data_IF_746363537910
#
_entry.id   IF_746363537910
#
_cell.length_a   1.000
_cell.length_b   1.000
_cell.length_c   1.000
_cell.angle_alpha   90.00
_cell.angle_beta   90.00
_cell.angle_gamma   90.00
#
_symmetry.space_group_name_H-M   'P 1'
#
loop_
_entity.id
_entity.type
_entity.pdbx_description
1 polymer ?
#
# COMPACT_ATOMS: atom_id res chain seq x y z
N UNK A 1 17.14 -5.17 -11.00
CA UNK A 1 17.48 -3.79 -11.96
C UNK A 1 16.26 -2.93 -11.45
N UNK A 2 17.25 -1.43 -10.69
CA UNK A 2 16.63 -0.62 -9.99
C UNK A 2 15.02 0.01 -10.46
N UNK A 3 14.33 0.26 -9.74
CA UNK A 3 13.08 0.57 -10.42
C UNK A 3 12.89 2.32 -10.31
N UNK A 4 12.85 3.44 -11.77
CA UNK A 4 12.69 4.65 -11.38
C UNK A 4 11.63 5.26 -10.71
N UNK A 5 12.20 6.44 -10.24
CA UNK A 5 11.34 6.68 -9.60
C UNK A 5 10.47 8.11 -10.40
N UNK A 6 9.21 8.63 -9.96
CA UNK A 6 8.81 9.53 -10.66
C UNK A 6 8.06 10.40 -9.83
N UNK A 7 8.01 12.24 -10.20
CA UNK A 7 7.58 12.91 -9.95
C UNK A 7 5.89 12.90 -9.75
N UNK A 8 5.35 11.76 -10.09
CA UNK A 8 3.78 11.67 -10.07
C UNK A 8 3.34 11.57 -8.89
N UNK A 9 4.01 11.62 -7.57
CA UNK A 9 3.48 11.45 -6.69
C UNK A 9 2.67 12.92 -6.44
N UNK A 10 3.55 14.23 -7.12
CA UNK A 10 3.34 16.04 -6.65
C UNK A 10 1.79 16.12 -7.26
N UNK A 11 1.27 15.64 -7.98
CA UNK A 11 -0.19 16.09 -8.42
C UNK A 11 -1.51 15.79 -7.34
N UNK A 12 -1.68 14.57 -6.65
CA UNK A 12 -2.33 14.22 -5.68
C UNK A 12 -2.09 13.23 -4.87
N UNK A 13 -2.48 13.65 -3.33
CA UNK A 13 -2.43 12.45 -2.45
C UNK A 13 -2.64 11.33 -2.17
N UNK A 14 -3.27 10.99 -1.81
CA UNK A 14 -4.02 9.18 -1.12
C UNK A 14 -5.24 9.60 -1.76
N UNK A 15 -6.09 9.89 -2.34
CA UNK A 15 -7.64 9.76 -2.67
C UNK A 15 -8.19 8.40 -2.78
N UNK A 16 -8.03 8.26 -1.15
CA UNK A 16 -9.02 7.21 -0.77
C UNK A 16 -10.20 6.97 -1.26
N UNK A 17 -11.08 7.38 -0.76
CA UNK A 17 -12.54 7.85 -0.83
C UNK A 17 -13.21 7.28 -2.35
N UNK A 18 -12.37 7.73 -3.25
CA UNK A 18 -12.40 7.95 -4.73
C UNK A 18 -11.65 6.60 -5.07
N UNK A 19 -10.77 6.22 -4.60
CA UNK A 19 -9.70 5.02 -4.76
C UNK A 19 -11.02 3.59 -4.82
N UNK A 20 -11.78 3.67 -3.68
CA UNK A 20 -12.23 2.50 -2.90
C UNK A 20 -13.51 2.93 -4.36
N UNK A 21 -14.16 4.32 -4.75
CA UNK A 21 -15.22 3.99 -5.20
C UNK A 21 -15.18 3.72 -6.83
N UNK A 22 -13.63 3.83 -7.60
CA UNK A 22 -13.21 3.14 -8.45
C UNK A 22 -13.50 1.95 -8.36
N UNK A 23 -12.41 1.22 -7.51
CA UNK A 23 -12.25 -0.29 -7.47
C UNK A 23 -13.83 -1.03 -7.26
N UNK A 24 -14.69 -0.48 -6.47
CA UNK A 24 -15.67 -1.01 -6.19
C UNK A 24 -16.89 -1.17 -7.87
N UNK A 25 -16.66 -0.22 -7.82
CA UNK A 25 -16.92 0.13 -9.95
C UNK A 25 -16.34 -0.79 -10.43
N UNK A 26 -15.26 -0.90 -11.26
CA UNK A 26 -14.68 -1.95 -11.65
C UNK A 26 -14.88 -3.34 -11.17
N UNK A 27 -15.03 -3.71 -9.85
CA UNK A 27 -15.22 -5.04 -9.61
C UNK A 27 -17.35 -5.60 -10.28
N UNK A 28 -18.29 -4.52 -10.38
CA UNK A 28 -19.23 -4.65 -11.02
C UNK A 28 -19.38 -4.59 -12.91
N UNK A 29 -18.62 -3.72 -13.21
CA UNK A 29 -18.53 -3.77 -14.64
C UNK A 29 -17.72 -4.71 -15.56
N UNK A 30 -18.30 -5.03 -16.80
CA UNK A 30 -17.61 -5.89 -17.65
C UNK A 30 -16.25 -5.30 -17.85
N UNK A 31 -15.50 -4.17 -17.99
CA UNK A 31 -14.77 -4.13 -18.38
C UNK A 31 -14.06 -2.61 -17.91
N UNK A 32 -12.49 -2.25 -18.24
CA UNK A 32 -12.25 -1.07 -17.67
C UNK A 32 -12.78 0.01 -18.37
N UNK A 33 -13.25 0.11 -19.35
CA UNK A 33 -13.46 1.49 -20.23
C UNK A 33 -14.62 1.65 -19.74
N UNK A 34 -15.77 0.54 -19.32
CA UNK A 34 -17.03 0.30 -18.87
C UNK A 34 -16.95 1.25 -17.19
N UNK A 35 -16.06 0.89 -16.84
CA UNK A 35 -15.84 1.73 -15.55
C UNK A 35 -15.64 2.56 -15.17
N UNK A 36 -14.23 3.34 -16.64
CA UNK A 36 -14.28 4.24 -16.73
C UNK A 36 -15.42 5.54 -17.30
N UNK A 37 -16.31 4.67 -17.95
CA UNK A 37 -17.27 5.73 -18.70
C UNK A 37 -18.38 5.78 -17.45
N UNK A 38 -18.24 5.05 -16.08
CA UNK A 38 -19.20 5.36 -15.37
C UNK A 38 -18.24 6.47 -14.63
N UNK A 39 -17.03 6.75 -14.18
CA UNK A 39 -16.30 7.12 -13.23
C UNK A 39 -16.35 8.78 -14.04
N UNK A 40 -15.91 8.86 -15.57
CA UNK A 40 -16.02 10.26 -16.48
C UNK A 40 -17.14 10.88 -16.90
N UNK A 41 -18.00 9.95 -17.26
CA UNK A 41 -19.71 10.44 -18.14
C UNK A 41 -20.18 10.41 -17.07
N UNK A 42 -20.63 9.30 -16.51
CA UNK A 42 -21.72 9.43 -15.45
C UNK A 42 -21.39 10.09 -14.29
N UNK A 43 -19.91 10.59 -13.85
CA UNK A 43 -19.77 11.16 -12.35
C UNK A 43 -19.68 10.86 -11.38
N UNK A 44 -19.92 9.15 -11.42
CA UNK A 44 -19.94 9.24 -9.92
C UNK A 44 -19.17 8.97 -8.35
N UNK A 45 -17.89 9.56 -9.52
CA UNK A 45 -16.97 10.81 -8.35
C UNK A 45 -18.12 11.82 -7.64
N UNK A 46 -18.88 12.52 -8.20
CA UNK A 46 -19.44 14.01 -7.43
C UNK A 46 -18.32 14.81 -8.16
N UNK A 47 -18.08 14.56 -8.87
CA UNK A 47 -17.11 16.17 -9.24
C UNK A 47 -17.40 16.77 -10.17
N UNK A 48 -17.28 18.41 -9.56
CA UNK A 48 -17.82 19.66 -10.11
C UNK A 48 -16.94 19.80 -11.73
N UNK A 49 -16.06 19.26 -12.49
CA UNK A 49 -15.49 18.76 -13.72
C UNK A 49 -15.12 18.00 -14.05
N UNK A 50 -15.22 17.31 -15.28
CA UNK A 50 -14.89 16.32 -16.09
C UNK A 50 -13.45 15.84 -16.19
N UNK A 51 -12.79 17.16 -16.28
CA UNK A 51 -11.61 17.21 -16.38
C UNK A 51 -11.06 16.21 -14.96
N UNK A 52 -11.18 17.22 -13.35
CA UNK A 52 -11.09 16.27 -12.58
C UNK A 52 -11.16 14.42 -12.27
N UNK A 53 -12.87 14.10 -12.88
CA UNK A 53 -12.15 13.10 -12.87
C UNK A 53 -11.30 12.21 -13.57
N UNK A 54 -10.85 12.55 -14.69
CA UNK A 54 -10.22 12.00 -15.55
C UNK A 54 -9.04 12.01 -15.29
N UNK A 55 -8.43 12.88 -14.95
CA UNK A 55 -7.32 13.01 -13.87
C UNK A 55 -7.15 12.12 -12.60
N UNK A 56 -8.28 11.63 -11.70
CA UNK A 56 -8.46 10.78 -10.70
C UNK A 56 -8.27 9.47 -11.17
N UNK A 57 -9.46 9.33 -12.25
CA UNK A 57 -9.17 7.86 -13.09
C UNK A 57 -7.40 7.55 -13.46
N UNK A 58 -6.89 8.10 -14.27
CA UNK A 58 -5.66 7.94 -14.33
C UNK A 58 -4.78 7.66 -13.60
N UNK A 59 -4.78 8.37 -12.37
CA UNK A 59 -4.11 8.33 -11.29
C UNK A 59 -4.18 6.60 -10.43
N UNK A 60 -5.60 6.57 -10.42
CA UNK A 60 -6.19 5.16 -9.81
C UNK A 60 -5.77 4.26 -10.93
N UNK A 61 -5.68 4.29 -11.67
CA UNK A 61 -6.00 3.44 -13.01
C UNK A 61 -4.31 2.80 -12.95
N UNK A 62 -3.24 4.02 -13.15
CA UNK A 62 -2.17 3.59 -12.81
C UNK A 62 -1.61 3.03 -11.46
N UNK A 63 -2.47 3.37 -10.27
CA UNK A 63 -2.07 3.15 -8.77
C UNK A 63 -2.09 1.52 -8.64
N UNK A 64 -3.63 1.31 -9.35
CA UNK A 64 -4.39 0.01 -8.93
C UNK A 64 -4.28 -0.88 -9.77
N UNK A 65 -4.55 -0.57 -11.23
CA UNK A 65 -5.80 -1.53 -11.84
C UNK A 65 -4.06 -1.54 -13.26
N UNK A 66 -3.12 -1.05 -13.18
CA UNK A 66 -2.18 -1.57 -14.21
C UNK A 66 -1.53 -2.62 -13.40
N UNK A 67 -1.00 -3.30 -14.23
CA UNK A 67 0.09 -4.63 -14.27
C UNK A 67 -0.34 -5.48 -13.30
N UNK A 68 -1.76 -5.81 -12.86
CA UNK A 68 -2.06 -6.09 -11.79
C UNK A 68 -3.37 -7.19 -12.15
N UNK A 69 -2.79 -8.27 -11.91
CA UNK A 69 -4.16 -9.77 -12.31
C UNK A 69 -5.32 -8.62 -12.23
N UNK A 70 -6.43 -9.09 -12.94
CA UNK A 70 -7.41 -8.82 -12.87
C UNK A 70 -8.88 -8.99 -11.46
N UNK A 71 -8.18 -10.72 -11.15
CA UNK A 71 -8.96 -10.99 -10.14
C UNK A 71 -8.58 -9.83 -8.92
N UNK A 72 -7.28 -10.06 -8.16
CA UNK A 72 -6.59 -9.26 -7.72
C UNK A 72 -7.62 -7.69 -7.77
N UNK A 73 -7.55 -7.37 -8.63
CA UNK A 73 -8.34 -5.52 -9.08
C UNK A 73 -9.34 -6.20 -8.33
N UNK A 74 -10.29 -6.97 -8.85
CA UNK A 74 -11.69 -7.43 -8.48
C UNK A 74 -12.02 -7.58 -7.26
N UNK A 75 -10.69 -8.27 -6.64
CA UNK A 75 -10.77 -8.45 -4.84
C UNK A 75 -11.01 -7.36 -4.09
N UNK A 76 -9.74 -6.51 -4.77
CA UNK A 76 -9.80 -5.27 -4.09
C UNK A 76 -11.31 -4.00 -3.82
N UNK A 77 -11.99 -4.84 -4.71
CA UNK A 77 -13.24 -3.95 -5.23
C UNK A 77 -14.33 -4.09 -4.55
N UNK A 78 -14.11 -5.94 -4.01
CA UNK A 78 -14.88 -6.47 -3.18
C UNK A 78 -14.81 -6.09 -2.01
N UNK A 79 -13.40 -6.15 -1.24
CA UNK A 79 -12.89 -5.80 0.22
C UNK A 79 -13.52 -4.54 0.20
N UNK A 80 -13.83 -3.21 -0.67
CA UNK A 80 -13.94 -1.96 -0.35
C UNK A 80 -15.59 -2.00 -0.28
N UNK A 81 -16.25 -2.71 -0.66
CA UNK A 81 -18.03 -3.07 -0.35
C UNK A 81 -18.31 -2.21 0.95
N UNK A 82 -17.52 -3.08 1.90
CA UNK A 82 -18.31 -3.12 3.20
C UNK A 82 -17.81 -2.02 4.08
N UNK A 83 -18.83 -1.38 4.43
CA UNK A 83 -18.34 0.04 5.70
C UNK A 83 -17.07 -1.11 6.54
N UNK A 84 -16.09 -1.11 6.73
CA UNK A 84 -14.85 -1.59 7.69
C UNK A 84 -14.99 -0.35 8.49
N UNK A 85 -15.60 -0.97 9.86
CA UNK A 85 -15.09 -0.30 10.91
C UNK A 85 -13.28 -0.31 11.67
N UNK A 86 -12.66 -0.74 10.80
CA UNK A 86 -11.55 -1.01 11.26
C UNK A 86 -10.56 -0.58 9.54
N UNK A 87 -9.27 0.00 9.85
CA UNK A 87 -8.47 0.56 8.45
C UNK A 87 -7.67 -0.48 7.39
N UNK A 88 -8.48 -1.76 7.90
CA UNK A 88 -8.16 -3.04 7.26
C UNK A 88 -8.01 -3.01 5.55
N UNK A 89 -8.43 -2.52 5.02
CA UNK A 89 -9.00 -2.17 3.63
C UNK A 89 -7.97 -1.08 3.07
N UNK A 90 -7.69 -0.13 4.06
CA UNK A 90 -7.21 1.21 3.82
C UNK A 90 -5.49 0.69 3.80
N UNK A 91 -5.12 -0.34 4.68
CA UNK A 91 -3.50 -0.76 4.85
C UNK A 91 -3.24 -1.53 3.90
N UNK A 92 -4.34 -2.48 3.20
CA UNK A 92 -4.12 -3.35 2.17
C UNK A 92 -4.08 -2.28 0.52
N UNK A 93 -4.50 -1.33 0.38
CA UNK A 93 -4.55 -0.20 -0.49
C UNK A 93 -3.25 0.75 -0.75
N UNK A 94 -2.83 1.11 0.61
CA UNK A 94 -1.34 1.55 1.19
C UNK A 94 -0.27 0.18 0.40
N UNK A 95 -0.13 -1.14 0.61
CA UNK A 95 0.35 -1.68 0.39
C UNK A 95 0.06 -1.77 -0.91
N UNK A 96 -1.29 -2.18 -2.11
CA UNK A 96 -1.02 -1.88 -3.18
C UNK A 96 -0.34 -1.21 -4.28
N UNK A 97 -0.85 0.12 -3.72
CA UNK A 97 -0.34 2.06 -3.81
C UNK A 97 1.58 1.78 -3.98
N UNK A 98 2.90 1.33 -2.85
CA UNK A 98 3.63 1.13 -2.29
C UNK A 98 3.83 -0.06 -3.42
N UNK A 99 4.04 -1.02 -3.86
CA UNK A 99 4.03 -2.15 -4.52
C UNK A 99 3.95 -1.22 -5.98
N UNK A 100 2.90 -0.49 -6.56
CA UNK A 100 2.72 0.04 -7.57
C UNK A 100 3.81 1.67 -7.82
N UNK A 101 4.19 1.77 -6.52
CA UNK A 101 5.25 3.75 -6.74
C UNK A 101 6.44 3.04 -5.72
N UNK A 102 7.79 3.03 -6.70
CA UNK A 102 8.68 2.58 -5.86
C UNK A 102 9.37 3.47 -5.06
N UNK A 103 8.99 4.98 -5.63
CA UNK A 103 9.47 5.84 -4.37
C UNK A 103 8.57 5.84 -3.12
N UNK A 104 7.44 5.26 -2.99
CA UNK A 104 6.54 5.52 -2.03
C UNK A 104 7.16 3.98 -1.09
N UNK A 105 7.03 3.32 -1.67
CA UNK A 105 7.76 1.69 -1.11
C UNK A 105 9.55 2.36 -0.35
N UNK A 106 10.22 2.47 -1.11
CA UNK A 106 11.70 2.50 -0.52
C UNK A 106 11.67 4.56 0.66
N UNK A 107 10.58 5.11 -0.10
CA UNK A 107 10.54 6.19 1.01
C UNK A 107 9.92 5.53 2.75
N UNK A 108 8.87 4.64 2.70
CA UNK A 108 8.29 3.99 3.85
C UNK A 108 9.33 2.56 4.35
N UNK A 109 10.31 1.88 3.45
CA UNK A 109 11.00 0.84 4.25
C UNK A 109 12.22 1.55 4.44
N UNK A 110 12.91 2.02 4.20
CA UNK A 110 14.07 2.58 4.10
C UNK A 110 14.29 3.85 4.59
N UNK A 111 13.37 5.73 4.66
CA UNK A 111 13.12 6.40 5.31
C UNK A 111 12.46 6.18 6.94
N UNK A 112 11.00 6.00 6.37
CA UNK A 112 10.05 6.37 7.50
C UNK A 112 10.45 5.00 8.36
N UNK A 113 10.75 3.61 8.51
CA UNK A 113 10.98 2.77 9.04
C UNK A 113 11.87 3.02 9.97
N UNK A 114 12.90 3.53 9.40
CA UNK A 114 14.52 4.00 10.07
C UNK A 114 14.21 4.66 11.22
N UNK A 115 13.33 6.07 10.42
CA UNK A 115 13.20 7.14 11.54
C UNK A 115 12.84 6.85 12.95
N UNK A 116 11.35 5.88 12.62
CA UNK A 116 10.52 4.69 13.37
C UNK A 116 11.69 4.08 14.37
N UNK A 117 12.82 3.32 13.70
CA UNK A 117 13.47 2.16 14.41
C UNK A 117 14.43 2.70 15.48
N UNK A 118 14.80 4.11 15.31
CA UNK A 118 15.47 4.88 16.41
C UNK A 118 14.75 5.78 17.37
N UNK A 119 13.04 5.66 17.50
CA UNK A 119 12.50 6.01 18.31
C UNK A 119 12.34 7.74 18.26
N UNK A 120 12.22 7.98 16.98
CA UNK A 120 11.79 9.45 16.26
C UNK A 120 10.42 9.55 16.62
N UNK A 121 10.36 10.52 17.74
CA UNK A 121 8.35 10.70 17.71
C UNK A 121 8.10 11.61 16.55
N UNK A 122 8.61 12.18 15.71
CA UNK A 122 8.28 12.97 14.56
C UNK A 122 8.61 13.08 13.44
N UNK A 123 8.20 13.48 12.28
CA UNK A 123 8.82 13.54 11.15
C UNK A 123 8.61 14.75 10.14
N UNK A 124 9.50 14.81 9.81
CA UNK A 124 9.54 16.35 9.18
C UNK A 124 9.67 16.39 7.44
N UNK A 125 9.38 17.21 6.57
CA UNK A 125 9.88 17.27 5.63
C UNK A 125 10.95 17.65 5.24
N UNK A 126 11.78 17.85 6.62
CA UNK A 126 12.92 18.02 5.79
C UNK A 126 13.63 16.50 5.47
N UNK A 127 13.46 15.78 6.80
CA UNK A 127 13.83 14.11 6.74
C UNK A 127 13.66 13.57 5.85
N UNK A 128 12.34 13.97 4.77
CA UNK A 128 12.19 13.47 3.30
C UNK A 128 13.03 13.98 2.43
N UNK A 129 12.93 15.53 2.41
CA UNK A 129 14.08 15.94 1.36
C UNK A 129 16.07 15.12 1.39
N UNK A 130 16.07 15.40 2.91
CA UNK A 130 17.60 14.69 3.14
C UNK A 130 17.54 13.35 2.17
N UNK A 131 16.32 12.29 2.96
CA UNK A 131 16.25 11.06 2.06
C UNK A 131 16.40 11.12 0.12
N UNK A 132 15.91 12.10 -0.13
CA UNK A 132 15.48 12.22 -1.81
C UNK A 132 16.93 12.76 -2.16
N UNK A 133 17.70 13.49 -1.48
CA UNK A 133 19.27 13.79 -1.96
C UNK A 133 20.16 12.66 -1.79
N UNK A 134 19.95 11.91 -0.67
CA UNK A 134 20.99 11.04 -0.39
C UNK A 134 20.63 9.41 -1.53
N UNK A 135 19.03 9.31 -1.80
CA UNK A 135 18.67 8.48 -3.17
C UNK A 135 19.45 9.07 -4.24
N UNK A 136 19.55 10.14 -4.92
CA UNK A 136 19.95 10.95 -5.77
C UNK A 136 21.40 10.68 -5.66
N UNK A 137 21.95 10.53 -4.72
CA UNK A 137 23.32 10.46 -4.77
C UNK A 137 23.88 8.80 -4.80
N UNK A 138 22.87 8.35 -4.61
CA UNK A 138 23.58 6.76 -4.48
C UNK A 138 22.83 5.62 -5.42
N UNK A 139 21.96 6.70 -6.24
CA UNK A 139 21.85 5.68 -7.80
C UNK A 139 20.43 6.37 -8.45
N UNK A 140 19.61 6.98 -7.61
CA UNK A 140 18.55 7.39 -8.19
C UNK A 140 18.62 8.63 -9.22
N UNK A 141 19.55 8.96 -10.11
CA UNK A 141 19.92 10.09 -10.62
C UNK A 141 18.76 10.70 -11.22
N UNK A 142 17.67 10.45 -11.83
CA UNK A 142 16.55 11.11 -12.27
C UNK A 142 15.66 12.02 -11.09
N UNK A 143 16.05 11.84 -9.72
CA UNK A 143 15.66 13.16 -8.63
C UNK A 143 16.78 14.31 -9.22
N UNK A 144 17.65 14.21 -10.06
CA UNK A 144 18.29 15.65 -9.81
C UNK A 144 17.66 16.74 -10.96
N UNK A 145 17.49 15.60 -11.51
CA UNK A 145 16.58 16.43 -12.65
C UNK A 145 15.27 17.13 -12.53
N UNK A 146 14.84 17.11 -11.09
CA UNK A 146 13.60 17.56 -10.49
C UNK A 146 13.88 18.98 -9.82
N UNK A 147 12.96 19.97 -10.09
CA UNK A 147 13.17 21.17 -8.99
C UNK A 147 12.85 21.01 -7.42
N UNK A 148 13.57 21.99 -6.97
CA UNK A 148 13.12 22.26 -5.59
C UNK A 148 11.50 22.18 -5.22
N UNK A 149 10.96 23.12 -6.07
CA UNK A 149 9.42 22.93 -5.70
C UNK A 149 8.83 21.50 -6.29
N UNK A 150 9.30 20.57 -7.44
CA UNK A 150 8.94 19.36 -7.46
C UNK A 150 9.52 17.93 -6.30
N UNK A 151 10.39 18.50 -5.56
CA UNK A 151 11.17 17.78 -4.46
C UNK A 151 10.39 18.17 -3.39
N UNK A 152 9.82 19.66 -2.92
CA UNK A 152 9.04 19.63 -1.89
C UNK A 152 7.66 19.25 -1.99
N UNK A 153 7.03 18.89 -3.42
CA UNK A 153 5.87 18.39 -3.43
C UNK A 153 5.69 16.63 -3.49
N UNK A 154 6.74 16.30 -3.96
CA UNK A 154 6.93 14.99 -3.49
C UNK A 154 7.30 14.31 -2.10
N UNK A 155 7.08 15.79 -1.26
CA UNK A 155 8.07 14.92 0.13
C UNK A 155 6.56 15.66 0.63
N UNK A 156 6.10 16.73 0.61
CA UNK A 156 4.79 16.66 1.14
C UNK A 156 3.73 15.99 0.94
N UNK A 157 3.75 15.32 -0.34
CA UNK A 157 2.52 14.30 -0.41
C UNK A 157 2.58 13.04 -0.09
N UNK A 158 4.16 12.32 -0.33
CA UNK A 158 4.49 11.22 1.02
C UNK A 158 3.98 11.44 2.31
N UNK A 159 4.37 12.97 2.78
CA UNK A 159 3.78 12.62 4.21
C UNK A 159 2.38 12.88 4.22
N UNK A 160 1.30 13.13 3.24
CA UNK A 160 0.38 13.14 3.56
C UNK A 160 -0.54 11.64 3.41
N UNK A 161 0.12 10.70 2.41
CA UNK A 161 -0.17 9.16 2.18
C UNK A 161 0.19 9.02 3.53
N UNK A 162 1.58 8.82 4.45
CA UNK A 162 1.41 8.08 4.98
C UNK A 162 0.54 8.70 6.47
N UNK A 163 0.19 10.04 6.39
CA UNK A 163 -0.86 10.00 7.53
C UNK A 163 -2.30 9.78 7.17
N UNK A 164 -2.67 9.48 5.92
CA UNK A 164 -3.71 9.26 5.76
C UNK A 164 -4.12 7.70 5.44
N UNK A 165 -3.09 6.82 5.71
CA UNK A 165 -3.41 5.32 5.36
C UNK A 165 -2.64 5.43 7.38
N UNK A 166 -2.47 5.85 7.85
CA UNK A 166 -2.21 5.70 9.24
C UNK A 166 -1.28 5.30 9.79
N UNK A 167 0.08 5.61 9.41
CA UNK A 167 1.38 5.10 9.59
C UNK A 167 1.84 6.68 10.62
N UNK A 168 1.20 7.61 10.27
CA UNK A 168 1.57 9.01 11.19
C UNK A 168 0.05 9.52 11.40
N UNK A 169 0.13 10.59 11.87
CA UNK A 169 -1.05 11.47 12.46
C UNK A 169 -0.56 12.58 12.53
N UNK A 170 -1.66 13.54 12.89
CA UNK A 170 -1.24 15.15 12.92
C UNK A 170 -1.31 16.23 11.64
N UNK A 171 -1.26 17.52 11.74
CA UNK A 171 -1.87 17.97 10.21
C UNK A 171 -0.36 18.82 9.99
N UNK A 172 0.18 19.85 11.04
CA UNK A 172 1.46 20.84 10.85
C UNK A 172 2.62 19.94 11.67
N UNK A 173 2.25 18.76 12.71
CA UNK A 173 3.37 17.58 13.16
C UNK A 173 2.45 16.93 12.61
N UNK A 174 3.89 15.92 12.07
CA UNK A 174 3.51 14.67 11.87
C UNK A 174 4.54 13.74 12.80
N UNK A 175 3.58 13.04 13.86
CA UNK A 175 3.77 11.93 14.70
C UNK A 175 3.32 10.47 14.35
N UNK A 176 4.42 9.65 14.46
CA UNK A 176 3.95 8.38 14.65
C UNK A 176 2.56 7.96 14.94
N UNK A 177 1.92 7.30 14.42
CA UNK A 177 0.65 6.77 15.00
C UNK A 177 1.13 5.15 15.58
N UNK A 178 -0.12 4.71 16.62
CA UNK A 178 -0.04 3.98 17.00
C UNK A 178 -1.02 2.75 16.04
N UNK A 179 -0.09 2.27 14.99
CA UNK A 179 -0.42 1.37 14.51
C UNK A 179 0.03 -0.27 14.75
N UNK A 180 -1.79 -0.66 14.75
CA UNK A 180 -2.02 -2.00 14.98
C UNK A 180 -2.32 -3.12 13.04
N UNK A 181 -1.61 -3.14 13.05
CA UNK A 181 -1.69 -4.22 11.40
C UNK A 181 -2.75 -5.56 11.66
N UNK A 182 -4.13 -4.87 10.91
CA UNK A 182 -5.19 -5.78 10.54
C UNK A 182 -4.93 -7.13 10.78
N UNK A 183 -5.18 -8.17 11.11
CA UNK A 183 -4.80 -9.77 11.16
C UNK A 183 -5.48 -9.52 9.19
N UNK A 184 -6.52 -9.22 8.92
CA UNK A 184 -6.65 -9.54 7.20
C UNK A 184 -5.80 -8.87 6.69
N UNK A 185 -5.09 -7.68 6.75
CA UNK A 185 -4.46 -7.26 6.13
C UNK A 185 -2.93 -7.92 6.05
N UNK A 186 -2.93 -8.16 7.14
CA UNK A 186 -1.32 -9.51 6.93
C UNK A 186 -1.49 -10.40 6.56
N UNK A 187 -2.33 -11.23 6.59
CA UNK A 187 -3.30 -12.66 5.61
C UNK A 187 -3.43 -11.56 4.27
N UNK A 188 -3.67 -11.09 3.97
CA UNK A 188 -3.74 -10.55 2.21
C UNK A 188 -2.35 -10.71 1.81
N UNK A 189 -1.21 -9.53 2.81
CA UNK A 189 -0.06 -9.54 2.35
C UNK A 189 1.12 -11.03 2.18
N UNK A 190 0.08 -12.17 3.18
CA UNK A 190 0.94 -13.60 3.16
C UNK A 190 1.26 -14.03 1.89
N UNK A 191 -0.24 -14.14 1.38
CA UNK A 191 -0.96 -14.60 -0.28
C UNK A 191 -0.50 -13.83 -0.76
N UNK A 192 -0.40 -12.38 -0.86
CA UNK A 192 0.75 -12.00 -1.90
C UNK A 192 1.60 -12.19 -2.33
N UNK A 193 2.58 -12.29 -1.30
CA UNK A 193 3.88 -12.62 -1.42
C UNK A 193 3.86 -14.25 -1.92
N UNK A 194 3.50 -15.25 -1.60
CA UNK A 194 3.05 -16.28 -2.07
C UNK A 194 2.67 -16.49 -3.70
N UNK A 195 1.63 -15.94 -4.14
CA UNK A 195 1.69 -15.73 -5.47
C UNK A 195 2.84 -15.12 -6.46
N UNK A 196 4.00 -14.74 -5.76
CA UNK A 196 4.70 -14.04 -6.80
C UNK A 196 5.77 -15.15 -6.30
N UNK A 197 5.51 -16.30 -5.94
CA UNK A 197 6.32 -17.64 -5.59
C UNK A 197 7.21 -17.24 -4.80
N UNK A 198 7.45 -16.73 -3.79
CA UNK A 198 8.38 -16.47 -2.55
C UNK A 198 8.25 -18.18 -1.73
N UNK A 199 9.03 -18.70 -1.57
CA UNK A 199 9.68 -19.66 -0.49
C UNK A 199 9.17 -19.02 1.17
N UNK A 200 8.93 -19.90 1.51
CA UNK A 200 8.77 -19.44 3.25
C UNK A 200 9.69 -18.52 3.77
N UNK A 201 11.10 -18.60 3.72
CA UNK A 201 12.37 -17.67 4.46
C UNK A 201 11.78 -16.20 3.38
N UNK A 202 11.72 -16.07 2.23
CA UNK A 202 11.76 -15.06 1.68
C UNK A 202 10.16 -14.23 2.20
N UNK A 203 8.98 -15.22 2.26
CA UNK A 203 7.82 -14.42 2.84
C UNK A 203 7.99 -14.02 4.08
N UNK A 204 8.42 -14.98 5.19
CA UNK A 204 8.49 -14.47 6.81
C UNK A 204 9.72 -13.07 6.84
N UNK A 205 10.42 -13.50 5.95
CA UNK A 205 11.69 -12.15 6.13
C UNK A 205 11.47 -11.03 5.26
N UNK A 206 10.24 -10.99 4.69
CA UNK A 206 10.25 -9.54 2.77
C UNK A 206 10.28 -8.26 3.74
N UNK A 207 10.91 -7.42 3.46
CA UNK A 207 10.76 -6.45 3.59
C UNK A 207 9.56 -5.31 3.55
N UNK A 208 8.29 -5.96 2.55
CA UNK A 208 7.09 -5.49 2.46
C UNK A 208 6.27 -5.10 3.59
N UNK A 209 7.05 -6.46 4.98
CA UNK A 209 6.46 -5.80 6.37
C UNK A 209 6.71 -4.67 7.23
N UNK A 210 7.70 -3.72 6.38
CA UNK A 210 8.41 -2.55 6.98
C UNK A 210 7.46 -1.42 6.28
N UNK A 211 6.49 -1.74 5.72
CA UNK A 211 5.50 -0.76 5.21
C UNK A 211 4.47 -0.46 6.24
N UNK A 212 4.52 -1.64 7.02
CA UNK A 212 3.65 -1.65 8.35
C UNK A 212 4.17 -0.99 9.41
N UNK A 213 5.73 -0.76 9.32
CA UNK A 213 6.58 -0.29 10.39
C UNK A 213 6.76 -1.35 11.52
N UNK A 214 6.38 -2.56 10.89
CA UNK A 214 6.92 -3.92 11.77
C UNK A 214 7.71 -4.22 11.96
N UNK A 215 8.43 -4.46 13.38
CA UNK A 215 9.78 -5.58 13.51
C UNK A 215 9.89 -6.67 12.95
N UNK A 216 10.64 -7.46 13.10
CA UNK A 216 10.70 -9.04 13.15
C UNK A 216 9.74 -9.35 14.08
N UNK A 217 9.71 -9.34 15.22
CA UNK A 217 9.29 -9.94 16.59
C UNK A 217 7.71 -10.07 16.40
N UNK A 218 7.08 -8.68 15.32
CA UNK A 218 5.28 -8.43 15.38
C UNK A 218 5.29 -9.45 14.16
N UNK A 219 5.65 -9.60 13.05
CA UNK A 219 5.92 -10.16 12.02
C UNK A 219 5.50 -11.58 12.87
N UNK A 220 6.50 -12.30 13.69
CA UNK A 220 5.82 -13.66 14.33
C UNK A 220 4.80 -13.68 14.64
N UNK A 221 4.56 -12.51 15.70
CA UNK A 221 3.04 -12.73 16.78
C UNK A 221 2.26 -12.71 15.63
N UNK A 222 2.29 -12.25 14.13
CA UNK A 222 1.13 -11.91 13.65
C UNK A 222 0.99 -13.32 13.01
N UNK A 223 2.14 -13.96 12.26
CA UNK A 223 2.08 -15.75 11.62
C UNK A 223 1.51 -16.31 12.58
N UNK A 224 1.97 -16.45 14.63
CA UNK A 224 1.28 -17.18 15.31
C UNK A 224 -0.25 -16.94 15.34
N UNK A 225 -0.70 -15.61 14.98
CA UNK A 225 -2.26 -15.05 14.93
C UNK A 225 -2.77 -15.70 13.74
N UNK A 226 -2.50 -15.62 12.64
CA UNK A 226 -2.81 -16.30 11.43
C UNK A 226 -3.04 -17.87 11.24
N UNK A 227 -1.67 -18.44 12.26
CA UNK A 227 -1.96 -20.09 12.70
C UNK A 227 -3.01 -19.97 13.32
N UNK A 228 -3.25 -19.55 14.43
CA UNK A 228 -4.74 -19.61 15.15
C UNK A 228 -5.63 -19.70 14.47
N UNK A 229 -5.83 -18.60 13.78
CA UNK A 229 -6.84 -18.00 12.46
C UNK A 229 -7.34 -19.48 11.44
N UNK A 230 -6.33 -20.17 11.16
CA UNK A 230 -6.77 -21.37 10.61
C UNK A 230 -6.21 -20.72 9.10
N UNK A 231 -5.37 -19.61 8.63
CA UNK A 231 -5.16 -19.29 7.49
C UNK A 231 -3.92 -20.51 6.75
N UNK A 232 -3.02 -20.35 7.99
CA UNK A 232 -1.68 -20.80 7.73
C UNK A 232 -1.56 -22.07 8.39
N UNK A 233 -0.26 -22.60 8.67
CA UNK A 233 0.52 -23.13 9.42
C UNK A 233 1.68 -22.92 9.58
N UNK A 234 2.26 -21.98 10.41
CA UNK A 234 3.94 -21.42 10.65
C UNK A 234 4.51 -22.08 11.78
N UNK A 235 5.54 -23.00 11.65
CA UNK A 235 6.44 -22.90 12.14
C UNK A 235 8.25 -23.06 12.26
N UNK A 236 8.96 -22.61 13.34
CA UNK A 236 10.35 -22.01 13.61
C UNK A 236 11.38 -23.36 14.15
N UNK A 237 12.08 -23.49 13.56
CA UNK A 237 13.26 -24.71 14.46
C UNK A 237 14.83 -23.67 13.82
N UNK A 238 14.65 -22.65 14.46
CA UNK A 238 16.12 -21.60 14.41
C UNK A 238 16.00 -21.08 13.14
N UNK A 239 16.82 -21.21 12.05
CA UNK A 239 17.07 -19.87 10.79
C UNK A 239 15.87 -21.02 9.85
N UNK A 240 15.19 -22.14 10.08
CA UNK A 240 14.55 -23.00 9.20
C UNK A 240 12.80 -22.83 9.27
N UNK A 241 12.48 -21.76 8.60
CA UNK A 241 10.91 -21.74 8.39
C UNK A 241 10.00 -22.54 7.43
N UNK A 242 9.04 -23.59 8.21
CA UNK A 242 8.26 -23.89 7.49
C UNK A 242 6.66 -22.88 7.39
N UNK A 243 6.07 -22.81 6.23
CA UNK A 243 4.76 -22.15 6.03
C UNK A 243 4.07 -22.56 4.97
N UNK A 244 2.85 -23.08 5.61
CA UNK A 244 1.94 -23.79 4.88
C UNK A 244 0.87 -22.99 4.82
N UNK A 245 0.18 -22.80 3.42
CA UNK A 245 -1.03 -22.34 3.31
C UNK A 245 -2.20 -23.03 2.95
N UNK A 246 -3.20 -22.79 3.84
CA UNK A 246 -4.45 -23.49 3.76
C UNK A 246 -5.30 -23.06 2.88
N UNK A 247 -5.46 -21.56 1.73
CA UNK A 247 -5.92 -21.78 0.62
C UNK A 247 -4.99 -21.34 -0.37
N UNK A 248 -5.59 -21.66 -1.90
CA UNK A 248 -4.87 -22.21 -2.73
C UNK A 248 -4.12 -20.99 -3.27
N UNK A 249 -5.04 -19.26 -3.31
CA UNK A 249 -4.72 -18.13 -4.07
C UNK A 249 -4.91 -17.18 -2.64
N UNK A 250 -4.65 -15.44 -3.30
CA UNK A 250 -4.89 -14.75 -3.07
C UNK A 250 -6.48 -14.39 -2.93
N UNK A 251 -7.21 -15.13 -3.97
CA UNK A 251 -8.07 -14.81 -4.55
C UNK A 251 -9.12 -15.40 -3.64
N UNK A 252 -8.74 -16.89 -3.17
CA UNK A 252 -9.99 -17.84 -2.27
C UNK A 252 -9.54 -17.25 -0.75
N UNK A 253 -8.54 -16.43 -0.37
CA UNK A 253 -8.48 -16.02 0.96
C UNK A 253 -9.40 -14.71 0.89
N UNK A 254 -9.74 -13.89 0.15
CA UNK A 254 -10.06 -12.83 -0.09
C UNK A 254 -11.61 -12.82 0.11
N UNK A 255 -12.37 -14.20 -0.62
CA UNK A 255 -13.72 -14.79 -0.17
C UNK A 255 -13.47 -15.09 1.38
N UNK A 256 -12.61 -15.85 1.55
CA UNK A 256 -12.82 -15.97 3.71
C UNK A 256 -12.89 -14.54 4.15
N UNK A 257 -11.95 -13.65 3.62
CA UNK A 257 -11.41 -12.40 4.58
C UNK A 257 -12.93 -11.56 4.46
N UNK A 258 -13.62 -11.71 3.41
CA UNK A 258 -15.00 -10.94 2.84
C UNK A 258 -16.22 -11.61 3.62
N UNK A 259 -16.02 -13.00 3.86
CA UNK A 259 -17.02 -13.63 4.49
C UNK A 259 -17.29 -13.45 6.09
N UNK A 260 -15.68 -13.00 7.04
CA UNK A 260 -15.95 -12.56 8.29
C UNK A 260 -16.20 -11.73 8.50
N UNK A 261 -16.22 -10.01 7.83
CA UNK A 261 -16.05 -8.84 7.45
C UNK A 261 -17.92 -8.69 7.60
#
# INVERSE_FOLDING_TARGET
MMRRYSSGLGGKSSLIPETKTILQTVAHTASFDDARRQVVDNNILLKSTKGNSITIWEIVHRRYLTNKPTSVVKGLGQLSQKPTVDKDVELILFYELALSLPIVYDLTTDCLYTLYQNGRSTVNKSDILDWLDQAAATGHDEINGWSPQTKSKVASNYLTIARDFGLLEGTQRKAFARLYLPLATFVYVLYRLKDQGLNAKAIVTSPDFKLFLLEQRDVFLLLEEATRAGYITFQQAGDIYNLTFHYHDLNEVIDELIGQI
#
